data_IF_095362677928
#
_entry.id   IF_095362677928
#
_cell.length_a   1.000
_cell.length_b   1.000
_cell.length_c   1.000
_cell.angle_alpha   90.00
_cell.angle_beta   90.00
_cell.angle_gamma   90.00
#
_symmetry.space_group_name_H-M   'P 1'
#
loop_
_entity.id
_entity.type
_entity.pdbx_description
1 polymer ?
#
# COMPACT_ATOMS: atom_id res chain seq x y z
N UNK A 1 8.21 -8.99 27.26
CA UNK A 1 7.13 -10.01 26.31
C UNK A 1 8.02 -9.64 24.93
N UNK A 2 7.61 -11.00 24.62
CA UNK A 2 7.83 -11.51 23.63
C UNK A 2 7.20 -10.90 22.07
N UNK A 3 8.01 -10.16 21.09
CA UNK A 3 7.29 -9.39 20.04
C UNK A 3 7.30 -9.91 18.87
N UNK A 4 5.96 -9.75 18.34
CA UNK A 4 5.24 -10.39 17.68
C UNK A 4 5.83 -10.52 16.50
N UNK A 5 5.92 -11.81 15.79
CA UNK A 5 6.93 -12.09 14.30
C UNK A 5 6.55 -13.56 14.10
N UNK A 6 6.77 -13.77 12.67
CA UNK A 6 6.51 -15.21 11.97
C UNK A 6 6.98 -16.51 13.20
N UNK A 7 8.19 -15.93 13.93
CA UNK A 7 8.08 -17.13 14.53
C UNK A 7 7.67 -17.15 16.00
N UNK A 8 7.00 -16.23 16.69
CA UNK A 8 6.30 -15.95 18.03
C UNK A 8 4.69 -16.37 17.83
N UNK A 9 4.34 -16.29 16.16
CA UNK A 9 2.72 -16.60 16.15
C UNK A 9 2.44 -17.31 16.75
N UNK A 10 2.98 -18.96 16.69
CA UNK A 10 2.45 -19.81 17.21
C UNK A 10 2.00 -20.03 18.63
N UNK A 11 2.72 -19.21 19.48
CA UNK A 11 3.08 -18.77 20.84
C UNK A 11 2.00 -17.79 21.48
N UNK A 12 1.34 -16.91 20.33
CA UNK A 12 0.14 -16.31 21.02
C UNK A 12 -1.12 -17.08 21.60
N UNK A 13 -1.59 -16.13 22.35
CA UNK A 13 -2.55 -16.39 23.23
C UNK A 13 -4.02 -16.83 22.08
N UNK A 14 -4.38 -18.44 22.66
CA UNK A 14 -5.88 -18.84 21.62
C UNK A 14 -6.82 -18.02 21.86
N UNK A 15 -7.17 -16.78 22.74
CA UNK A 15 -8.03 -15.91 22.41
C UNK A 15 -7.92 -14.82 21.24
N UNK A 16 -6.53 -14.92 20.53
CA UNK A 16 -6.22 -14.10 19.50
C UNK A 16 -6.47 -14.75 18.61
N UNK A 17 -7.06 -14.79 17.09
CA UNK A 17 -7.17 -14.96 15.61
C UNK A 17 -5.91 -15.08 15.39
N UNK A 18 -5.33 -15.87 14.62
CA UNK A 18 -4.01 -16.29 13.33
C UNK A 18 -4.52 -15.93 12.39
N UNK A 19 -3.62 -15.67 11.31
CA UNK A 19 -3.60 -15.75 9.95
C UNK A 19 -4.35 -17.42 9.54
N UNK A 20 -4.89 -17.93 8.56
CA UNK A 20 -5.65 -18.86 8.27
C UNK A 20 -4.73 -19.75 7.21
N UNK A 21 -3.43 -19.31 6.75
CA UNK A 21 -2.44 -19.22 6.00
C UNK A 21 -0.91 -19.21 6.43
N UNK A 22 0.02 -20.03 5.73
CA UNK A 22 1.29 -19.41 5.94
C UNK A 22 1.73 -18.45 5.24
N UNK A 23 2.51 -17.39 6.44
CA UNK A 23 2.61 -16.13 6.34
C UNK A 23 3.55 -16.09 5.15
N UNK A 24 4.60 -17.33 4.78
CA UNK A 24 5.82 -17.19 4.00
C UNK A 24 5.40 -17.83 2.15
N UNK A 25 4.27 -18.15 2.43
CA UNK A 25 3.36 -18.60 0.87
C UNK A 25 2.84 -17.70 0.29
N UNK A 26 3.20 -16.11 1.11
CA UNK A 26 2.23 -15.05 0.17
C UNK A 26 3.13 -14.44 -0.71
N UNK A 27 2.40 -14.33 -1.79
CA UNK A 27 3.48 -13.40 -2.70
C UNK A 27 2.71 -12.14 -2.81
N UNK A 28 3.56 -10.64 -3.72
CA UNK A 28 2.97 -9.62 -3.39
C UNK A 28 1.91 -9.51 -4.82
N UNK A 29 0.76 -8.90 -4.62
CA UNK A 29 -0.05 -8.65 -6.17
C UNK A 29 -0.46 -7.30 -5.60
N UNK A 30 -0.70 -6.76 -4.51
CA UNK A 30 -1.09 -5.47 -4.24
C UNK A 30 0.24 -4.68 -3.47
N UNK A 31 0.17 -3.58 -4.20
CA UNK A 31 1.01 -2.13 -3.63
C UNK A 31 0.26 -1.15 -3.57
N UNK A 32 0.44 -0.68 -1.87
CA UNK A 32 -0.35 -0.18 -0.92
C UNK A 32 0.16 1.25 -0.59
N UNK A 33 0.17 2.32 -0.94
CA UNK A 33 0.47 3.84 -0.49
C UNK A 33 -0.11 4.17 0.55
N UNK A 34 0.73 4.69 1.26
CA UNK A 34 0.07 5.28 3.10
C UNK A 34 -0.52 4.21 3.73
N UNK A 35 0.28 3.37 4.17
CA UNK A 35 -0.28 2.59 5.25
C UNK A 35 -0.63 2.51 6.19
N UNK A 36 -1.08 3.74 6.66
CA UNK A 36 -1.88 4.39 7.83
C UNK A 36 -3.29 3.29 9.02
N UNK A 37 -3.24 3.94 9.57
CA UNK A 37 -4.44 2.63 10.57
C UNK A 37 -5.52 2.31 10.14
N UNK A 38 -6.21 3.10 8.83
CA UNK A 38 -7.30 2.77 8.18
C UNK A 38 -6.96 1.38 7.50
N UNK A 39 -5.99 1.98 6.82
CA UNK A 39 -5.79 0.66 5.38
C UNK A 39 -5.10 -0.84 6.41
N UNK A 40 -4.58 -0.74 7.72
CA UNK A 40 -4.78 -1.74 8.34
C UNK A 40 -5.69 -2.23 9.10
N UNK A 41 -6.66 -1.73 9.32
CA UNK A 41 -7.61 -2.14 9.88
C UNK A 41 -8.80 -2.52 9.39
N UNK A 42 -8.59 -1.97 7.59
CA UNK A 42 -9.84 -1.96 6.30
C UNK A 42 -8.96 -2.86 5.46
N UNK A 43 -8.63 -1.80 4.47
CA UNK A 43 -8.21 -2.61 3.27
C UNK A 43 -7.19 -4.20 3.48
N UNK A 44 -6.36 -4.23 4.24
CA UNK A 44 -5.40 -5.25 4.90
C UNK A 44 -6.27 -6.24 5.16
N UNK A 45 -7.41 -5.84 5.90
CA UNK A 45 -7.85 -6.62 6.68
C UNK A 45 -8.49 -7.92 5.96
N UNK A 46 -9.75 -7.13 5.07
CA UNK A 46 -10.37 -7.32 3.85
C UNK A 46 -8.81 -8.41 3.16
N UNK A 47 -8.11 -8.38 2.42
CA UNK A 47 -7.15 -9.22 2.04
C UNK A 47 -6.20 -10.25 2.75
N UNK A 48 -6.07 -10.36 4.43
CA UNK A 48 -5.75 -11.23 4.96
C UNK A 48 -6.83 -12.07 5.02
N UNK A 49 -8.17 -11.88 4.73
CA UNK A 49 -9.06 -13.18 5.14
C UNK A 49 -9.34 -13.85 3.75
N UNK A 50 -9.05 -12.84 2.44
CA UNK A 50 -8.81 -13.47 1.29
C UNK A 50 -7.14 -14.41 0.86
N UNK A 51 -6.17 -14.23 1.57
CA UNK A 51 -4.99 -14.77 1.75
C UNK A 51 -4.71 -16.38 1.63
N UNK A 52 -6.05 -16.54 2.60
CA UNK A 52 -6.41 -18.09 2.57
C UNK A 52 -6.78 -19.02 1.77
N UNK A 53 -7.43 -18.55 0.64
CA UNK A 53 -7.75 -18.80 -0.73
C UNK A 53 -7.00 -18.62 -2.16
N UNK A 54 -6.12 -17.46 -2.13
CA UNK A 54 -5.42 -16.86 -3.24
C UNK A 54 -4.23 -16.21 -2.13
N UNK A 55 -3.04 -16.93 -2.16
CA UNK A 55 -1.84 -16.46 -1.73
C UNK A 55 -1.20 -14.90 -2.43
N UNK A 56 -1.72 -14.95 -3.62
CA UNK A 56 -0.91 -14.04 -4.91
C UNK A 56 -0.94 -12.60 -4.37
N UNK A 57 -2.28 -12.14 -3.53
CA UNK A 57 -2.62 -11.16 -3.36
C UNK A 57 -1.89 -10.27 -1.95
N UNK A 58 -0.59 -11.11 -1.61
CA UNK A 58 0.17 -10.49 -0.19
C UNK A 58 0.43 -8.55 -0.76
N UNK A 59 0.53 -7.66 0.50
CA UNK A 59 0.63 -6.09 -0.43
C UNK A 59 1.63 -5.79 0.16
N UNK A 60 2.40 -4.93 -0.66
CA UNK A 60 3.61 -4.18 -0.62
C UNK A 60 2.96 -3.30 0.15
N UNK A 61 3.84 -2.48 1.53
CA UNK A 61 3.51 -1.45 1.94
C UNK A 61 4.64 -0.28 1.71
N UNK A 62 3.97 0.92 1.00
CA UNK A 62 4.72 1.96 0.91
C UNK A 62 4.48 3.04 1.43
N UNK A 63 5.45 4.23 1.85
CA UNK A 63 5.21 4.93 2.34
C UNK A 63 6.74 5.95 1.63
N UNK A 64 5.91 7.11 1.39
CA UNK A 64 6.64 8.13 0.69
C UNK A 64 7.27 9.21 1.52
N UNK A 65 6.93 9.46 2.86
CA UNK A 65 6.98 10.54 3.51
C UNK A 65 8.02 10.20 4.88
N UNK A 66 7.29 9.00 5.27
CA UNK A 66 8.00 8.82 7.14
C UNK A 66 8.14 7.31 6.93
N UNK A 67 9.37 6.65 7.41
CA UNK A 67 9.85 4.99 7.15
C UNK A 67 9.22 4.51 8.60
N UNK A 68 8.95 5.16 9.59
CA UNK A 68 8.15 4.78 10.87
C UNK A 68 7.49 3.23 10.62
N UNK A 69 6.53 3.53 10.17
CA UNK A 69 4.98 2.27 9.57
C UNK A 69 5.37 1.54 9.25
N UNK A 70 6.53 1.83 8.47
CA UNK A 70 6.88 0.57 7.10
C UNK A 70 8.27 -0.32 7.67
N UNK A 71 8.90 0.47 8.33
CA UNK A 71 10.14 -0.08 9.60
C UNK A 71 9.26 -1.30 10.42
N UNK A 72 7.98 -0.45 11.15
CA UNK A 72 7.66 -1.10 12.20
C UNK A 72 6.53 -2.60 11.89
N UNK A 73 5.97 -2.29 10.34
CA UNK A 73 6.04 -3.46 9.83
C UNK A 73 6.74 -4.75 9.84
N UNK A 74 8.10 -3.91 9.13
CA UNK A 74 9.07 -5.05 8.25
C UNK A 74 9.62 -5.33 9.89
N UNK A 75 10.11 -4.67 10.96
CA UNK A 75 10.68 -4.97 12.51
C UNK A 75 9.71 -6.65 12.81
N UNK A 76 8.38 -6.62 12.71
CA UNK A 76 7.55 -8.02 13.25
C UNK A 76 7.14 -9.05 11.67
N UNK A 77 8.22 -8.86 10.47
CA UNK A 77 7.59 -9.39 9.48
C UNK A 77 5.96 -9.48 9.14
N UNK A 78 5.88 -8.08 9.38
CA UNK A 78 4.30 -7.55 8.69
C UNK A 78 3.41 -8.24 9.28
N UNK A 79 3.65 -8.52 10.35
CA UNK A 79 2.12 -8.93 11.41
C UNK A 79 1.98 -7.66 12.06
N UNK A 80 0.85 -7.82 12.66
CA UNK A 80 0.18 -6.31 13.49
C UNK A 80 -1.08 -7.47 14.13
N UNK A 81 -1.51 -6.51 15.38
CA UNK A 81 -2.45 -6.61 15.84
C UNK A 81 -3.73 -6.12 15.14
N UNK A 82 -5.19 -6.28 14.76
CA UNK A 82 -6.22 -5.37 14.57
C UNK A 82 -7.23 -6.01 15.94
N UNK A 83 -7.69 -4.87 16.50
CA UNK A 83 -8.87 -5.05 17.52
C UNK A 83 -9.80 -4.72 17.19
N UNK A 84 -11.29 -5.10 17.57
CA UNK A 84 -12.33 -4.75 16.95
C UNK A 84 -12.90 -4.30 18.32
N UNK A 85 -13.65 -3.38 19.32
CA UNK A 85 -13.94 -3.25 20.34
C UNK A 85 -15.31 -2.71 19.94
N UNK A 86 -16.33 -3.73 20.54
CA UNK A 86 -17.51 -3.71 19.88
C UNK A 86 -18.27 -4.44 21.63
N UNK A 87 -19.71 -4.86 21.24
CA UNK A 87 -20.34 -6.11 22.57
C UNK A 87 -19.44 -6.81 22.62
N UNK A 88 -19.19 -7.93 21.48
CA UNK A 88 -17.77 -8.99 21.60
C UNK A 88 -16.34 -8.29 21.42
N UNK A 89 -15.90 -8.11 21.99
CA UNK A 89 -14.50 -7.65 21.35
C UNK A 89 -13.62 -8.98 20.72
N UNK A 90 -12.95 -8.54 19.95
CA UNK A 90 -12.06 -9.80 19.23
C UNK A 90 -11.01 -8.90 18.71
N UNK A 91 -9.72 -10.35 18.99
CA UNK A 91 -8.37 -10.06 18.14
C UNK A 91 -7.92 -10.60 17.44
N UNK A 92 -7.63 -9.89 16.32
CA UNK A 92 -6.84 -10.80 15.23
C UNK A 92 -5.41 -10.39 14.44
N UNK A 93 -4.35 -11.25 14.55
CA UNK A 93 -3.39 -10.84 13.90
C UNK A 93 -3.60 -10.93 12.58
N UNK A 94 -3.05 -9.96 12.00
CA UNK A 94 -2.69 -9.46 10.27
C UNK A 94 -1.56 -9.87 9.70
N UNK A 95 -1.21 -10.76 8.47
CA UNK A 95 -0.34 -11.10 8.06
C UNK A 95 -0.22 -10.55 6.39
N UNK A 96 -0.99 -9.42 6.55
CA UNK A 96 -1.28 -9.20 5.02
C UNK A 96 0.04 -8.45 4.11
N UNK A 97 0.67 -8.24 4.80
CA UNK A 97 1.84 -6.85 4.09
C UNK A 97 3.59 -8.20 4.08
N UNK A 98 3.88 -8.30 3.01
CA UNK A 98 5.08 -8.75 2.60
C UNK A 98 5.78 -7.93 1.82
N UNK A 99 5.91 -6.83 1.67
CA UNK A 99 7.04 -6.06 1.34
C UNK A 99 7.05 -4.74 1.87
N UNK A 100 8.18 -3.78 2.13
CA UNK A 100 8.20 -2.30 3.10
C UNK A 100 9.24 -1.95 2.35
N UNK A 101 8.65 -0.84 1.70
CA UNK A 101 9.44 0.41 0.65
C UNK A 101 9.30 1.74 1.72
N UNK A 102 10.20 2.24 2.26
CA UNK A 102 10.44 3.32 2.77
C UNK A 102 11.12 4.34 1.88
N UNK A 103 10.90 5.76 2.74
CA UNK A 103 11.73 6.81 1.67
C UNK A 103 13.30 6.42 1.59
N UNK A 104 13.94 6.49 -0.05
CA UNK A 104 14.77 5.77 -0.08
C UNK A 104 15.30 4.78 -0.75
N UNK A 105 14.11 3.92 -0.83
CA UNK A 105 13.87 3.00 -1.53
C UNK A 105 13.01 2.94 -3.31
N UNK A 106 13.59 3.82 -3.53
CA UNK A 106 13.06 4.02 -5.06
C UNK A 106 12.92 3.07 -6.10
N UNK A 107 14.01 2.48 -5.93
CA UNK A 107 14.53 1.33 -7.06
C UNK A 107 13.70 0.26 -6.59
N UNK A 108 13.42 -0.45 -5.02
CA UNK A 108 12.44 -1.36 -4.90
C UNK A 108 10.87 -0.47 -5.21
N UNK A 109 10.53 0.43 -5.36
CA UNK A 109 9.39 0.98 -5.61
C UNK A 109 9.09 0.69 -6.92
N UNK A 110 10.30 0.78 -7.93
CA UNK A 110 10.09 0.86 -9.36
C UNK A 110 9.94 -0.80 -9.54
N UNK A 111 10.34 -1.21 -9.24
CA UNK A 111 10.70 -2.76 -9.40
C UNK A 111 9.43 -3.56 -9.27
N UNK A 112 8.34 -3.46 -7.77
CA UNK A 112 6.95 -3.63 -7.60
C UNK A 112 6.18 -3.07 -8.59
N UNK A 113 6.08 -1.66 -9.02
CA UNK A 113 5.48 -1.34 -10.02
C UNK A 113 5.58 -1.23 -11.55
N UNK A 114 6.32 -2.49 -11.91
CA UNK A 114 6.51 -2.89 -13.25
C UNK A 114 6.61 -4.25 -13.28
N UNK A 115 5.96 -4.69 -11.66
CA UNK A 115 6.11 -6.58 -11.84
C UNK A 115 4.95 -6.78 -11.87
N UNK A 116 4.69 -7.68 -13.13
CA UNK A 116 3.53 -8.31 -13.73
C UNK A 116 2.10 -9.15 -13.00
N UNK A 117 3.13 -9.41 -11.62
CA UNK A 117 2.61 -10.39 -10.59
C UNK A 117 1.24 -8.77 -9.57
N UNK A 118 1.84 -7.63 -9.52
CA UNK A 118 1.26 -6.54 -8.98
C UNK A 118 0.21 -5.94 -10.43
N UNK A 119 -0.99 -6.08 -10.00
CA UNK A 119 -1.88 -5.90 -10.68
C UNK A 119 -3.12 -5.12 -10.16
N UNK A 120 -3.04 -4.80 -8.80
CA UNK A 120 -3.59 -3.44 -8.37
C UNK A 120 -2.59 -2.58 -7.46
N UNK A 121 -2.97 -1.03 -7.47
CA UNK A 121 -2.20 -0.38 -7.19
C UNK A 121 -3.51 0.28 -5.83
N UNK A 122 -2.98 0.53 -4.54
CA UNK A 122 -4.16 1.03 -3.27
C UNK A 122 -3.42 2.45 -2.96
N UNK A 123 -4.05 3.19 -2.30
CA UNK A 123 -3.74 4.32 -1.60
C UNK A 123 -4.40 5.01 -0.49
N UNK A 124 -4.02 5.35 1.01
CA UNK A 124 -4.95 6.30 1.71
C UNK A 124 -3.54 6.61 2.25
N UNK A 125 -3.39 8.03 1.28
CA UNK A 125 -2.49 9.48 1.61
C UNK A 125 -3.04 10.39 2.65
N UNK A 126 -4.31 10.42 2.31
CA UNK A 126 -4.96 11.92 2.61
C UNK A 126 -5.45 12.70 1.67
N UNK A 127 -5.65 14.20 1.64
CA UNK A 127 -6.25 14.49 0.32
C UNK A 127 -4.66 15.51 -0.11
N UNK A 128 -4.14 15.74 0.81
CA UNK A 128 -3.08 16.34 1.02
C UNK A 128 -2.03 15.20 0.19
N UNK A 129 -1.82 14.41 -0.45
CA UNK A 129 -1.41 13.41 -0.59
C UNK A 129 -1.45 13.00 -2.45
N UNK A 130 -2.10 13.61 -2.60
CA UNK A 130 -2.53 13.73 -4.20
C UNK A 130 -2.67 15.12 -4.89
N UNK A 131 -1.75 15.73 -4.50
CA UNK A 131 -1.00 17.41 -4.87
C UNK A 131 -2.60 17.71 -5.68
N UNK A 132 -3.70 18.33 -4.99
CA UNK A 132 -4.66 18.84 -5.81
C UNK A 132 -5.15 20.17 -5.15
N UNK A 133 -5.64 20.83 -5.78
CA UNK A 133 -6.44 22.13 -5.95
C UNK A 133 -7.58 21.95 -5.10
N UNK A 134 -8.70 22.59 -4.22
CA UNK A 134 -9.52 22.39 -4.05
C UNK A 134 -10.61 22.59 -4.88
N UNK A 135 -10.56 22.42 -6.18
CA UNK A 135 -11.31 22.40 -6.77
C UNK A 135 -11.40 20.75 -7.66
N UNK A 136 -9.80 20.20 -6.84
CA UNK A 136 -9.82 18.47 -7.32
C UNK A 136 -8.70 18.23 -8.63
N UNK A 137 -8.81 19.55 -9.32
CA UNK A 137 -7.50 19.52 -10.43
C UNK A 137 -6.06 19.49 -9.81
N UNK A 138 -5.25 18.39 -10.38
CA UNK A 138 -3.64 18.78 -10.45
C UNK A 138 -3.51 19.87 -10.44
N UNK A 139 -2.76 19.60 -8.83
CA UNK A 139 -1.94 21.81 -8.76
C UNK A 139 -0.75 21.32 -9.20
N UNK A 140 -0.44 21.50 -10.36
CA UNK A 140 0.98 22.06 -11.04
C UNK A 140 1.97 22.80 -10.40
N UNK A 141 1.70 23.57 -9.90
CA UNK A 141 2.83 24.40 -9.23
C UNK A 141 3.06 23.82 -7.54
N UNK A 142 2.45 22.76 -7.14
CA UNK A 142 2.92 21.64 -6.19
C UNK A 142 4.57 21.58 -6.26
N UNK A 143 5.21 21.62 -5.54
CA UNK A 143 6.29 21.21 -5.23
C UNK A 143 7.10 20.06 -5.82
N UNK A 144 6.31 18.73 -5.22
CA UNK A 144 6.50 17.83 -5.90
C UNK A 144 6.16 17.43 -7.21
N UNK A 145 5.35 18.33 -7.67
CA UNK A 145 4.46 17.80 -9.22
C UNK A 145 5.42 18.70 -10.20
N UNK A 146 5.59 19.77 -9.46
CA UNK A 146 7.44 20.58 -10.36
C UNK A 146 8.37 19.51 -10.63
N UNK A 147 8.73 18.71 -9.48
CA UNK A 147 9.55 17.81 -9.01
C UNK A 147 9.32 16.93 -10.58
N UNK A 148 8.81 16.19 -9.73
CA UNK A 148 7.96 15.23 -10.89
C UNK A 148 8.03 15.32 -12.67
N UNK A 149 7.59 16.41 -13.38
CA UNK A 149 7.67 17.11 -14.28
C UNK A 149 9.12 17.20 -14.73
N UNK A 150 10.06 17.63 -14.29
CA UNK A 150 11.78 18.13 -13.98
C UNK A 150 12.33 16.60 -13.99
N UNK A 151 11.68 15.12 -13.17
CA UNK A 151 12.71 14.10 -13.13
C UNK A 151 11.81 13.40 -13.38
N UNK A 152 10.61 12.66 -14.69
CA UNK A 152 10.25 11.43 -14.38
C UNK A 152 10.28 10.44 -14.37
N UNK A 153 11.87 10.07 -14.46
CA UNK A 153 12.45 8.38 -14.08
C UNK A 153 12.33 9.04 -12.81
N UNK A 154 13.03 9.91 -11.70
CA UNK A 154 12.65 9.67 -9.90
C UNK A 154 11.20 10.34 -9.52
N UNK A 155 10.25 9.83 -9.36
CA UNK A 155 8.80 11.17 -9.30
C UNK A 155 9.53 10.96 -7.33
N UNK A 156 8.85 11.93 -6.75
CA UNK A 156 8.10 12.16 -5.14
C UNK A 156 6.66 11.90 -4.87
N UNK A 157 5.77 12.45 -6.10
CA UNK A 157 4.40 12.27 -5.75
C UNK A 157 3.89 11.22 -5.68
N UNK A 158 3.11 10.87 -5.10
CA UNK A 158 1.77 9.38 -5.76
C UNK A 158 1.74 9.86 -7.03
N UNK A 159 1.26 10.68 -7.69
CA UNK A 159 0.63 11.01 -8.98
C UNK A 159 2.34 10.57 -9.84
N UNK A 160 3.15 11.01 -9.74
CA UNK A 160 4.08 10.49 -10.62
C UNK A 160 4.55 9.65 -9.89
N UNK A 161 4.72 8.45 -9.00
CA UNK A 161 5.04 7.03 -9.15
C UNK A 161 3.83 6.18 -9.61
N UNK A 162 2.77 6.65 -9.95
CA UNK A 162 1.47 5.98 -10.81
C UNK A 162 1.71 6.02 -11.90
N UNK A 163 2.58 7.65 -12.36
CA UNK A 163 2.80 7.81 -14.14
C UNK A 163 3.55 6.73 -14.49
N UNK A 164 5.04 7.04 -13.85
CA UNK A 164 6.01 6.17 -14.04
C UNK A 164 5.62 4.68 -14.14
N UNK A 165 5.05 3.98 -13.17
CA UNK A 165 5.04 2.72 -12.97
C UNK A 165 4.14 2.15 -14.39
N UNK A 166 3.14 2.88 -15.00
CA UNK A 166 2.04 3.03 -15.80
C UNK A 166 2.88 2.92 -17.33
N UNK A 167 3.53 4.01 -17.27
CA UNK A 167 4.54 4.00 -18.14
C UNK A 167 5.72 3.19 -18.52
N UNK A 168 6.56 2.87 -17.51
CA UNK A 168 7.35 1.37 -17.28
C UNK A 168 6.85 0.18 -17.81
N UNK A 169 5.57 -0.55 -17.35
CA UNK A 169 4.62 -1.10 -18.00
C UNK A 169 4.31 -1.18 -19.60
N UNK A 170 4.01 0.18 -20.01
CA UNK A 170 3.40 0.23 -21.06
C UNK A 170 4.30 -0.14 -22.42
N UNK A 171 5.82 0.18 -21.80
CA UNK A 171 6.99 0.31 -22.83
C UNK A 171 7.58 -1.34 -22.86
N UNK A 172 7.45 -2.01 -21.38
CA UNK A 172 7.57 -3.07 -21.51
C UNK A 172 6.34 -4.19 -21.91
N UNK A 173 5.50 -3.77 -22.85
CA UNK A 173 4.27 -4.57 -23.36
C UNK A 173 3.65 -5.04 -22.00
N UNK A 174 3.65 -5.01 -20.66
CA UNK A 174 3.07 -5.64 -19.28
C UNK A 174 1.63 -4.38 -19.08
N UNK A 175 0.82 -5.69 -19.24
CA UNK A 175 -0.61 -5.11 -18.89
C UNK A 175 -0.51 -4.06 -17.70
N UNK A 176 -1.51 -2.94 -17.80
CA UNK A 176 -1.32 -1.85 -16.59
C UNK A 176 -2.48 -2.71 -15.50
N UNK A 177 -1.58 -2.24 -14.16
CA UNK A 177 -2.23 -1.98 -12.52
C UNK A 177 -3.70 -1.65 -12.69
N UNK A 178 -5.10 -2.03 -12.18
CA UNK A 178 -5.85 -1.24 -11.34
C UNK A 178 -5.58 -0.57 -10.49
N UNK A 179 -5.93 1.09 -10.77
CA UNK A 179 -5.90 1.90 -9.14
C UNK A 179 -7.07 2.66 -8.71
N UNK A 180 -6.92 2.36 -7.24
CA UNK A 180 -8.40 2.38 -6.21
C UNK A 180 -7.66 3.19 -5.30
N UNK A 181 -8.17 4.77 -5.17
CA UNK A 181 -8.11 5.45 -4.13
C UNK A 181 -9.05 5.07 -3.24
N UNK A 182 -8.44 5.31 -1.94
CA UNK A 182 -9.50 4.78 -0.48
C UNK A 182 -8.97 5.62 0.10
N UNK A 183 -8.90 6.41 -0.22
CA UNK A 183 -9.18 7.89 0.66
C UNK A 183 -10.79 8.11 0.56
N UNK A 184 -11.69 8.63 1.89
CA UNK A 184 -12.60 9.66 2.08
C UNK A 184 -12.73 10.84 1.32
N UNK A 185 -12.75 10.98 -0.26
CA UNK A 185 -12.72 12.10 -1.16
C UNK A 185 -13.86 11.46 -1.80
N UNK A 186 -15.10 12.41 -2.27
CA UNK A 186 -15.71 12.64 -3.24
C UNK A 186 -15.23 12.41 -4.67
N UNK A 187 -15.70 11.37 -5.07
CA UNK A 187 -15.48 11.09 -6.66
C UNK A 187 -13.78 10.80 -6.77
N UNK A 188 -13.27 10.22 -5.80
CA UNK A 188 -11.72 10.11 -5.16
C UNK A 188 -11.02 9.51 -6.86
N UNK A 189 -11.70 8.74 -7.55
CA UNK A 189 -11.31 7.30 -8.28
C UNK A 189 -11.78 8.24 -10.01
N UNK A 190 -12.31 9.09 -9.96
CA UNK A 190 -12.08 10.19 -11.10
C UNK A 190 -11.30 11.43 -10.79
N UNK A 191 -10.99 12.16 -9.75
CA UNK A 191 -10.05 12.73 -9.45
C UNK A 191 -8.33 12.28 -9.54
N UNK A 192 -8.12 11.06 -8.89
CA UNK A 192 -7.27 10.25 -9.15
C UNK A 192 -7.07 9.95 -10.77
N UNK A 193 -8.06 9.85 -11.16
CA UNK A 193 -7.73 9.25 -12.67
C UNK A 193 -7.16 10.67 -13.90
N UNK A 194 -8.01 12.11 -12.96
CA UNK A 194 -7.77 13.29 -13.92
C UNK A 194 -6.21 13.64 -13.17
N UNK A 195 -6.23 13.83 -12.58
CA UNK A 195 -4.36 14.21 -12.15
C UNK A 195 -3.42 13.26 -12.85
N UNK A 196 -3.53 11.76 -12.77
CA UNK A 196 -2.85 10.82 -13.62
C UNK A 196 -2.97 11.22 -14.69
N UNK A 197 -3.74 11.57 -15.81
CA UNK A 197 -3.81 12.37 -16.92
C UNK A 197 -3.46 13.47 -17.67
N UNK A 198 -3.06 14.36 -16.55
CA UNK A 198 -3.02 15.66 -16.47
C UNK A 198 -1.06 15.90 -16.33
N UNK A 199 -0.54 14.87 -15.63
CA UNK A 199 0.89 14.83 -15.53
C UNK A 199 1.43 14.32 -16.72
#
# INVERSE_FOLDING_TARGET
MTRLSVASLPGVPALVARPAYDPAAVSVGIVHFGPGAFHRAHGAWYVDRLLANDPRWGIAAVSLRSAGTVEALRAQDGLYSVSVLDREPSVQVIGAHRAYVGPGDEARLRDLLADPAVRIVTSTVTEKGYCLRGDGTLDVDHPDIVHDQGSPAHPRSLVGWLVEGLAARASAGTAPFAVLCCDNMAGNGAKLRAATVAL
#
